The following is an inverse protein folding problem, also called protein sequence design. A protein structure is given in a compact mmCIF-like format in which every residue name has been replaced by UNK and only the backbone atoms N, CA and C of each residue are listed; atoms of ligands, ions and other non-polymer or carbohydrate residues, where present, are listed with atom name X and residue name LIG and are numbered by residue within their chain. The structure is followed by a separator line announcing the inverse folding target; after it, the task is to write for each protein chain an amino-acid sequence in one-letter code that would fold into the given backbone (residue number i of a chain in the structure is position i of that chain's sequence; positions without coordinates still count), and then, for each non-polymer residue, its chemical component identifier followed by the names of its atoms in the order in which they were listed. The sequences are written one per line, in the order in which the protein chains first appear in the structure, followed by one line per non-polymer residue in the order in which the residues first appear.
data_IF_855986742290
#
_entry.id   IF_855986742290
#
_cell.length_a   1.000
_cell.length_b   1.000
_cell.length_c   1.000
_cell.angle_alpha   90.00
_cell.angle_beta   90.00
_cell.angle_gamma   90.00
#
_symmetry.space_group_name_H-M   'P 1'
#
loop_
_entity.id
_entity.type
_entity.pdbx_description
1 polymer ?
#
# COMPACT_ATOMS: atom_id res chain seq x y z
N UNK A 1 -39.13 8.53 5.21
CA UNK A 1 -39.80 8.21 4.24
C UNK A 1 -40.63 6.77 4.79
N UNK A 2 -41.59 7.13 4.67
CA UNK A 2 -42.32 5.65 5.19
C UNK A 2 -43.03 5.55 3.70
N UNK A 3 -43.02 4.23 3.24
CA UNK A 3 -43.62 3.87 1.99
C UNK A 3 -44.99 3.49 2.63
N UNK A 4 -46.00 2.93 1.70
CA UNK A 4 -47.47 2.88 2.55
C UNK A 4 -47.65 1.66 3.02
N UNK A 5 -46.42 0.63 2.65
CA UNK A 5 -46.31 -0.61 3.10
C UNK A 5 -45.51 -1.14 4.87
N UNK A 6 -45.74 0.66 5.67
CA UNK A 6 -45.45 0.05 6.72
C UNK A 6 -43.96 0.19 7.06
N UNK A 7 -43.05 0.04 6.14
CA UNK A 7 -41.34 0.03 6.29
C UNK A 7 -40.99 1.05 5.67
N UNK A 8 -39.90 1.29 6.79
CA UNK A 8 -39.23 2.76 7.33
C UNK A 8 -37.58 1.72 6.63
N UNK A 9 -37.00 1.73 5.61
CA UNK A 9 -35.64 1.91 5.02
C UNK A 9 -35.17 3.12 5.82
N UNK A 10 -33.60 3.36 6.91
CA UNK A 10 -32.79 3.38 7.14
C UNK A 10 -31.46 3.60 5.96
N UNK A 11 -31.46 4.88 5.34
CA UNK A 11 -30.32 4.97 4.23
C UNK A 11 -28.91 5.29 5.08
N UNK A 12 -27.37 4.46 4.79
CA UNK A 12 -26.42 4.84 5.20
C UNK A 12 -26.14 6.18 4.57
N UNK A 13 -25.43 6.69 5.35
CA UNK A 13 -24.93 8.48 4.69
C UNK A 13 -24.05 8.21 3.40
N UNK A 14 -23.90 9.61 3.28
CA UNK A 14 -23.31 9.53 1.73
C UNK A 14 -22.18 9.60 1.80
N UNK A 15 -21.06 10.20 3.15
CA UNK A 15 -19.90 9.88 3.00
C UNK A 15 -19.30 8.01 3.39
N UNK A 16 -20.50 7.67 4.55
CA UNK A 16 -19.96 6.57 4.64
C UNK A 16 -19.98 5.62 3.26
N UNK A 17 -20.97 6.01 2.44
CA UNK A 17 -20.76 5.70 0.68
C UNK A 17 -19.69 5.81 0.18
N UNK A 18 -19.28 6.90 0.47
CA UNK A 18 -18.19 7.81 -0.40
C UNK A 18 -16.55 6.72 0.67
N UNK A 19 -16.52 6.65 1.77
CA UNK A 19 -15.60 5.56 1.95
C UNK A 19 -15.70 4.32 1.44
N UNK A 20 -16.87 3.71 1.97
CA UNK A 20 -16.84 2.20 1.58
C UNK A 20 -16.42 2.03 -0.13
N UNK A 21 -16.73 2.84 -0.81
CA UNK A 21 -16.37 3.15 -2.05
C UNK A 21 -14.71 3.30 -2.51
N UNK A 22 -14.50 4.06 -2.11
CA UNK A 22 -12.95 4.64 -2.09
C UNK A 22 -11.94 3.23 -1.45
N UNK A 23 -12.38 3.13 -0.53
CA UNK A 23 -11.66 1.76 -0.01
C UNK A 23 -11.34 0.63 -0.78
N UNK A 24 -12.81 0.33 -1.59
CA UNK A 24 -12.59 -0.58 -2.37
C UNK A 24 -12.41 -0.87 -3.55
N UNK A 25 -12.21 0.50 -3.87
CA UNK A 25 -11.53 0.81 -5.10
C UNK A 25 -9.86 1.07 -5.18
N UNK A 26 -9.64 1.40 -3.93
CA UNK A 26 -7.83 1.21 -3.63
C UNK A 26 -7.77 -0.39 -3.81
N UNK A 27 -8.16 -1.07 -3.11
CA UNK A 27 -7.83 -2.68 -3.08
C UNK A 27 -7.86 -2.74 -4.58
N UNK A 28 -8.91 -2.87 -5.66
CA UNK A 28 -8.50 -3.25 -6.86
C UNK A 28 -7.53 -2.57 -7.56
N UNK A 29 -7.14 -1.02 -7.56
CA UNK A 29 -6.02 -0.11 -7.86
C UNK A 29 -5.14 -1.18 -7.80
N UNK A 30 -4.71 -1.55 -6.08
CA UNK A 30 -3.59 -2.00 -5.83
C UNK A 30 -3.01 -3.24 -6.75
N UNK A 31 -4.00 -4.31 -6.87
CA UNK A 31 -4.05 -5.35 -7.57
C UNK A 31 -3.27 -5.52 -9.21
N UNK A 32 -4.16 -3.92 -9.91
CA UNK A 32 -3.12 -3.65 -11.03
C UNK A 32 -2.19 -3.43 -10.89
N UNK A 33 -1.43 -2.37 -9.83
CA UNK A 33 -0.43 -1.80 -10.01
C UNK A 33 0.75 -3.15 -9.70
N UNK A 34 0.33 -3.88 -8.58
CA UNK A 34 1.46 -4.89 -8.93
C UNK A 34 1.50 -5.79 -10.13
N UNK A 35 0.13 -6.08 -10.79
CA UNK A 35 0.11 -6.72 -12.30
C UNK A 35 1.56 -5.77 -13.34
N UNK A 36 1.55 -4.46 -12.89
CA UNK A 36 2.28 -3.73 -13.83
C UNK A 36 4.05 -3.48 -13.38
N UNK A 37 3.98 -4.03 -12.04
CA UNK A 37 5.04 -4.41 -11.49
C UNK A 37 6.20 -5.53 -12.23
N UNK A 38 5.05 -6.22 -12.25
CA UNK A 38 5.54 -7.90 -12.46
C UNK A 38 5.25 -8.44 -14.10
N UNK A 39 4.83 -7.50 -14.76
CA UNK A 39 4.77 -8.21 -16.01
C UNK A 39 4.84 -6.90 -17.07
N UNK A 40 5.74 -7.32 -18.27
CA UNK A 40 5.77 -5.79 -18.98
C UNK A 40 5.11 -5.78 -20.34
N UNK A 41 3.80 -6.42 -20.10
CA UNK A 41 3.22 -6.60 -21.54
C UNK A 41 2.32 -5.47 -21.81
N UNK A 42 2.08 -4.74 -20.39
CA UNK A 42 1.28 -3.20 -20.54
C UNK A 42 2.56 -1.47 -21.37
N UNK A 43 3.76 -2.36 -21.58
CA UNK A 43 4.82 -1.43 -21.81
C UNK A 43 4.23 -0.22 -23.51
N UNK A 44 3.36 -1.15 -23.77
CA UNK A 44 3.06 -0.35 -25.21
C UNK A 44 1.74 0.02 -25.22
N UNK A 45 1.87 0.71 -24.08
CA UNK A 45 -0.05 1.59 -23.63
C UNK A 45 1.17 2.34 -22.49
N UNK A 46 0.08 3.93 -23.17
CA UNK A 46 0.85 4.99 -22.26
C UNK A 46 -0.13 5.15 -21.14
N UNK A 47 0.53 4.48 -19.79
CA UNK A 47 -0.44 4.03 -18.48
C UNK A 47 -0.54 5.92 -17.89
N UNK A 48 0.28 6.61 -18.05
CA UNK A 48 -0.20 8.11 -17.45
C UNK A 48 -1.77 8.82 -18.24
N UNK A 49 -2.03 8.57 -19.64
CA UNK A 49 -2.94 9.30 -19.70
C UNK A 49 -4.06 8.24 -19.38
N UNK A 50 -4.36 7.18 -19.05
CA UNK A 50 -5.36 5.95 -18.80
C UNK A 50 -5.04 6.20 -17.45
N UNK A 51 -4.31 6.29 -16.51
CA UNK A 51 -4.33 6.45 -14.99
C UNK A 51 -5.76 6.54 -14.10
N UNK A 52 -6.15 7.77 -14.61
CA UNK A 52 -6.81 8.67 -14.14
C UNK A 52 -8.14 7.88 -14.92
N UNK A 53 -8.70 7.67 -15.78
CA UNK A 53 -9.51 6.99 -16.81
C UNK A 53 -10.17 5.38 -15.64
N UNK A 54 -8.87 4.75 -15.67
CA UNK A 54 -8.89 3.36 -14.83
C UNK A 54 -9.35 3.52 -13.39
N UNK A 55 -9.04 4.79 -12.62
CA UNK A 55 -9.46 4.71 -11.23
C UNK A 55 -11.04 4.75 -11.35
N UNK A 56 -11.36 5.97 -12.32
CA UNK A 56 -12.99 5.86 -12.52
C UNK A 56 -13.41 4.85 -13.22
N UNK A 57 -12.92 3.71 -13.42
CA UNK A 57 -13.49 2.41 -13.76
C UNK A 57 -13.52 1.74 -12.78
N UNK A 58 -12.48 1.83 -12.04
CA UNK A 58 -12.46 0.57 -10.39
C UNK A 58 -13.48 1.46 -9.10
N UNK A 59 -13.72 2.93 -9.50
CA UNK A 59 -15.29 2.78 -8.79
C UNK A 59 -16.13 3.09 -9.52
N UNK A 60 -16.69 2.26 -10.82
CA UNK A 60 -17.72 1.83 -11.27
C UNK A 60 -18.22 0.59 -10.88
N UNK A 61 -16.62 -0.34 -10.87
CA UNK A 61 -16.43 -1.68 -10.44
C UNK A 61 -16.58 -1.81 -9.33
N UNK A 62 -16.18 -0.86 -7.96
CA UNK A 62 -16.11 -0.90 -6.80
C UNK A 62 -17.92 -0.91 -6.36
N UNK A 63 -18.39 0.10 -6.54
CA UNK A 63 -19.65 0.37 -6.79
C UNK A 63 -20.62 -1.16 -6.68
N UNK A 64 -20.70 -1.62 -7.97
CA UNK A 64 -21.13 -2.48 -8.27
C UNK A 64 -21.00 -3.97 -7.68
N UNK A 65 -19.51 -3.97 -7.18
CA UNK A 65 -19.03 -4.89 -6.04
C UNK A 65 -20.16 -4.47 -4.64
N UNK A 66 -20.08 -3.77 -4.32
CA UNK A 66 -20.89 -3.34 -3.40
C UNK A 66 -21.76 -3.49 -3.01
N UNK A 67 -22.67 -3.05 -4.04
CA UNK A 67 -24.22 -3.40 -4.43
C UNK A 67 -24.15 -4.97 -4.48
N UNK A 68 -24.06 -5.56 -4.93
CA UNK A 68 -23.66 -7.08 -5.35
C UNK A 68 -23.84 -7.75 -4.00
N UNK A 69 -22.53 -7.12 -2.90
CA UNK A 69 -22.78 -7.39 -1.49
C UNK A 69 -23.74 -7.31 -0.78
N UNK A 70 -23.86 -6.22 -0.77
CA UNK A 70 -25.67 -5.45 -0.11
C UNK A 70 -26.33 -6.23 -0.89
N UNK A 71 -26.89 -6.85 -1.75
CA UNK A 71 -28.05 -7.49 -2.62
C UNK A 71 -28.27 -9.14 -1.78
N UNK A 72 -29.11 -9.59 -2.18
CA UNK A 72 -29.37 -10.68 -1.24
C UNK A 72 -29.07 -12.08 -1.96
N UNK A 73 -28.70 -11.55 -3.32
CA UNK A 73 -27.35 -12.74 -4.15
C UNK A 73 -26.37 -12.70 -3.30
N UNK A 74 -25.47 -11.70 -3.15
CA UNK A 74 -24.38 -11.37 -2.37
C UNK A 74 -24.63 -11.90 -0.89
N UNK A 75 -25.48 -11.34 -0.02
CA UNK A 75 -25.76 -11.88 1.40
C UNK A 75 -25.70 -13.99 1.39
N UNK A 76 -26.71 -14.45 0.18
CA UNK A 76 -26.40 -15.59 -0.03
C UNK A 76 -25.89 -16.57 -0.02
N UNK A 77 -24.56 -15.95 -1.12
CA UNK A 77 -22.85 -16.04 -1.07
C UNK A 77 -22.14 -16.27 0.03
N UNK A 78 -22.28 -15.12 0.93
CA UNK A 78 -21.76 -15.06 2.16
C UNK A 78 -22.35 -15.59 3.21
N UNK A 79 -23.14 -16.31 3.08
CA UNK A 79 -23.79 -16.51 4.69
C UNK A 79 -23.35 -17.42 5.14
N UNK A 80 -22.43 -18.95 4.84
CA UNK A 80 -21.88 -19.33 5.57
C UNK A 80 -20.63 -18.62 6.76
N UNK A 81 -19.78 -17.53 6.15
CA UNK A 81 -19.11 -17.00 6.97
C UNK A 81 -19.90 -15.62 8.04
N UNK A 82 -20.72 -14.96 7.35
CA UNK A 82 -21.88 -13.69 7.72
C UNK A 82 -22.88 -14.28 8.47
N UNK A 83 -23.50 -15.07 8.48
CA UNK A 83 -24.65 -15.88 8.91
C UNK A 83 -25.73 -15.29 8.48
N UNK A 84 -25.45 -15.14 7.55
CA UNK A 84 -26.77 -14.20 6.87
C UNK A 84 -26.64 -12.72 7.00
N UNK A 85 -25.97 -12.37 7.50
CA UNK A 85 -25.79 -10.60 7.93
C UNK A 85 -24.99 -10.41 6.45
N UNK A 86 -25.04 -9.09 5.55
CA UNK A 86 -24.46 -8.80 4.94
C UNK A 86 -22.98 -8.07 4.97
N UNK A 87 -22.13 -8.54 4.10
CA UNK A 87 -20.39 -8.33 4.52
C UNK A 87 -20.41 -6.76 4.34
N UNK A 88 -21.21 -6.04 3.76
CA UNK A 88 -20.72 -4.53 4.07
C UNK A 88 -22.49 -3.78 3.67
N UNK A 89 -22.70 -2.85 5.04
CA UNK A 89 -23.60 -1.69 4.56
C UNK A 89 -23.19 -0.63 3.41
N UNK A 90 -23.70 -1.02 2.47
CA UNK A 90 -23.28 0.19 1.44
C UNK A 90 -24.30 1.45 1.53
N UNK A 91 -25.71 0.76 0.38
CA UNK A 91 -27.10 2.11 0.53
C UNK A 91 -27.67 1.77 1.68
N UNK A 92 -28.28 0.84 1.97
CA UNK A 92 -29.14 -0.09 2.66
C UNK A 92 -28.18 -0.52 4.52
N UNK A 93 -28.51 0.54 5.24
CA UNK A 93 -28.04 0.45 6.66
C UNK A 93 -29.37 -0.71 7.44
N UNK A 94 -30.41 -0.78 7.48
CA UNK A 94 -31.44 -1.82 8.06
C UNK A 94 -33.05 -1.49 7.56
N UNK A 95 -33.65 -2.40 7.69
CA UNK A 95 -35.21 -2.30 7.69
C UNK A 95 -36.09 -2.21 8.66
N UNK A 96 -36.67 -1.12 8.77
CA UNK A 96 -37.74 -1.66 10.25
C UNK A 96 -38.81 -1.65 9.85
N UNK A 97 -39.66 -2.54 9.84
CA UNK A 97 -40.94 -3.23 9.82
C UNK A 97 -42.08 -2.32 11.51
N UNK A 98 -42.94 -2.03 10.84
CA UNK A 98 -43.78 -1.56 11.99
C UNK A 98 -44.97 -2.07 12.41
N UNK A 99 -45.39 -3.26 11.15
CA UNK A 99 -46.07 -4.33 12.07
C UNK A 99 -47.61 -4.47 11.87
N UNK A 100 -48.27 -3.82 10.93
CA UNK A 100 -49.34 -3.18 10.38
C UNK A 100 -50.00 -3.76 8.99
N UNK A 101 -50.04 -4.53 8.49
CA UNK A 101 -50.94 -5.24 7.35
C UNK A 101 -51.02 -6.54 7.82
N UNK A 102 -52.43 -6.99 6.68
CA UNK A 102 -53.19 -7.84 7.11
C UNK A 102 -52.65 -9.35 7.59
N UNK A 103 -51.64 -9.58 7.46
CA UNK A 103 -50.83 -10.95 7.24
C UNK A 103 -49.89 -11.31 8.47
N UNK A 104 -50.52 -10.47 9.65
CA UNK A 104 -49.36 -11.48 10.98
C UNK A 104 -48.32 -11.23 10.61
N UNK A 105 -47.40 -10.00 10.22
CA UNK A 105 -46.25 -9.51 10.79
C UNK A 105 -45.52 -8.85 11.83
N UNK A 106 -45.59 -9.55 12.61
CA UNK A 106 -44.39 -8.91 13.72
C UNK A 106 -43.94 -7.91 13.70
N UNK A 107 -43.63 -6.59 14.28
CA UNK A 107 -42.38 -5.66 14.15
C UNK A 107 -41.01 -6.35 14.27
N UNK A 108 -40.34 -5.92 13.28
CA UNK A 108 -38.87 -6.76 13.15
C UNK A 108 -37.81 -5.49 12.52
N UNK A 109 -36.56 -5.50 12.86
CA UNK A 109 -35.53 -5.18 11.96
C UNK A 109 -35.11 -6.46 10.81
N UNK A 110 -34.83 -5.48 9.66
CA UNK A 110 -34.80 -6.57 8.74
C UNK A 110 -33.49 -5.68 8.50
N UNK A 111 -32.12 -7.04 8.25
CA UNK A 111 -31.15 -6.45 7.07
C UNK A 111 -30.07 -7.94 6.71
N UNK A 112 -30.48 -7.60 5.54
CA UNK A 112 -29.30 -8.53 4.72
C UNK A 112 -30.64 -9.87 4.61
N UNK A 113 -30.42 -11.15 4.94
CA UNK A 113 -31.14 -12.50 5.41
C UNK A 113 -31.57 -12.40 6.74
N UNK A 114 -31.13 -11.13 7.53
CA UNK A 114 -31.50 -11.31 8.90
C UNK A 114 -32.71 -10.86 9.56
N UNK A 115 -33.81 -11.45 10.22
CA UNK A 115 -34.73 -10.30 10.98
C UNK A 115 -34.73 -10.95 12.35
N UNK A 116 -34.92 -10.22 12.71
CA UNK A 116 -35.01 -9.64 14.61
C UNK A 116 -36.32 -8.98 14.87
N UNK A 117 -37.36 -9.90 15.22
CA UNK A 117 -38.13 -9.46 16.06
C UNK A 117 -38.47 -8.49 17.19
N UNK A 118 -38.77 -7.66 17.10
CA UNK A 118 -38.46 -6.24 17.97
C UNK A 118 -38.80 -6.31 19.55
N UNK A 119 -39.65 -7.84 19.83
CA UNK A 119 -40.41 -8.41 20.77
C UNK A 119 -39.11 -8.94 21.66
N UNK A 120 -38.33 -9.88 21.03
CA UNK A 120 -36.76 -10.17 21.56
C UNK A 120 -35.56 -9.22 22.07
N UNK A 121 -36.03 -7.71 21.62
CA UNK A 121 -35.07 -6.71 21.74
C UNK A 121 -34.97 -5.72 22.61
N UNK A 122 -34.23 -6.38 24.19
CA UNK A 122 -34.59 -5.67 25.56
C UNK A 122 -33.92 -4.31 25.74
N UNK A 123 -32.76 -4.54 25.19
CA UNK A 123 -31.65 -3.10 25.14
C UNK A 123 -31.26 -2.86 24.17
N UNK A 124 -31.08 -1.76 24.04
CA UNK A 124 -29.94 -1.07 22.92
C UNK A 124 -28.66 -0.49 23.51
N UNK A 125 -27.79 -1.19 23.08
CA UNK A 125 -26.30 -0.06 23.80
C UNK A 125 -25.32 0.52 22.50
N UNK A 126 -24.99 1.63 22.78
CA UNK A 126 -23.44 2.11 21.98
C UNK A 126 -22.20 1.37 22.89
N UNK A 127 -21.33 0.64 22.10
CA UNK A 127 -20.40 0.42 22.60
C UNK A 127 -19.30 1.37 22.29
N UNK A 128 -17.97 1.18 23.04
CA UNK A 128 -17.25 2.38 23.19
C UNK A 128 -16.42 2.55 21.27
N UNK A 129 -16.27 1.17 20.69
CA UNK A 129 -16.11 1.49 19.31
C UNK A 129 -17.20 1.98 18.29
N UNK A 130 -18.24 2.46 18.62
CA UNK A 130 -19.26 2.71 18.19
C UNK A 130 -20.51 2.06 17.38
N UNK A 131 -20.74 1.07 17.73
CA UNK A 131 -21.22 -0.10 17.37
C UNK A 131 -22.49 -0.36 17.54
N UNK A 132 -23.78 -0.14 17.59
CA UNK A 132 -25.13 -0.07 17.93
C UNK A 132 -25.12 -1.71 18.19
N UNK A 133 -25.69 -2.18 19.86
CA UNK A 133 -25.83 -3.81 19.82
C UNK A 133 -27.33 -3.67 20.27
N UNK A 134 -27.42 -4.65 19.60
CA UNK A 134 -29.37 -5.51 19.68
C UNK A 134 -28.70 -6.35 20.88
N UNK A 135 -29.80 -6.80 22.15
CA UNK A 135 -29.43 -7.34 23.06
C UNK A 135 -30.84 -7.71 23.72
N UNK A 136 -30.46 -9.17 23.98
CA UNK A 136 -31.70 -9.90 24.40
C UNK A 136 -31.53 -10.43 26.01
N UNK A 137 -32.50 -10.60 26.50
CA UNK A 137 -32.35 -10.87 28.13
C UNK A 137 -33.21 -12.44 27.83
N UNK A 138 -33.74 -12.55 26.93
CA UNK A 138 -35.24 -13.53 26.93
C UNK A 138 -34.82 -14.96 26.42
N UNK A 139 -33.63 -14.44 25.44
CA UNK A 139 -32.90 -16.23 24.91
C UNK A 139 -31.83 -16.43 25.73
N UNK A 140 -31.58 -16.66 27.13
CA UNK A 140 -31.23 -17.61 28.03
C UNK A 140 -31.76 -18.50 28.29
N UNK A 141 -31.17 -19.59 28.14
CA UNK A 141 -31.99 -20.36 29.44
C UNK A 141 -30.88 -20.43 30.69
N UNK A 142 -31.98 -20.19 31.38
CA UNK A 142 -31.72 -20.79 33.21
C UNK A 142 -30.32 -20.95 33.48
N UNK A 143 -29.55 -19.62 34.14
CA UNK A 143 -28.27 -19.61 34.40
C UNK A 143 -28.36 -20.09 36.54
N UNK A 144 -27.13 -21.34 36.44
CA UNK A 144 -27.01 -22.03 38.00
C UNK A 144 -27.30 -20.80 38.58
N UNK A 145 -27.76 -20.86 39.74
CA UNK A 145 -27.17 -19.95 40.95
C UNK A 145 -25.69 -19.57 40.76
N UNK A 146 -24.98 -20.08 41.07
CA UNK A 146 -23.56 -19.68 41.12
C UNK A 146 -23.25 -19.33 40.12
N UNK A 147 -23.29 -19.43 38.91
CA UNK A 147 -23.12 -17.98 37.57
C UNK A 147 -23.52 -17.02 37.92
N UNK A 148 -24.45 -16.88 38.53
CA UNK A 148 -25.56 -15.79 38.44
C UNK A 148 -24.75 -14.80 39.52
N UNK A 149 -24.20 -15.20 40.71
CA UNK A 149 -23.51 -14.63 41.75
C UNK A 149 -22.10 -14.58 41.29
N UNK A 150 -20.99 -14.69 39.98
CA UNK A 150 -20.13 -14.69 39.74
C UNK A 150 -20.01 -12.99 38.25
N UNK A 151 -21.11 -13.36 37.34
CA UNK A 151 -21.51 -12.63 36.61
C UNK A 151 -21.80 -11.23 36.88
N UNK A 152 -22.71 -11.30 37.74
CA UNK A 152 -23.53 -10.10 37.90
C UNK A 152 -25.14 -10.55 37.43
N UNK A 153 -26.38 -9.89 37.54
CA UNK A 153 -27.44 -10.38 37.32
C UNK A 153 -27.47 -10.36 36.05
N UNK A 154 -27.68 -10.83 34.92
CA UNK A 154 -28.19 -10.77 33.68
C UNK A 154 -27.18 -10.70 32.59
N UNK A 155 -26.21 -11.65 31.67
CA UNK A 155 -25.46 -11.85 30.82
C UNK A 155 -26.46 -11.63 29.47
N UNK A 156 -26.88 -10.76 28.95
CA UNK A 156 -27.81 -9.99 27.65
C UNK A 156 -26.92 -10.45 26.84
N UNK A 157 -27.77 -11.60 25.54
CA UNK A 157 -26.91 -11.88 24.74
C UNK A 157 -27.06 -11.27 23.22
N UNK A 158 -25.84 -10.46 22.56
CA UNK A 158 -26.04 -10.02 21.62
C UNK A 158 -26.78 -10.53 20.43
N UNK A 159 -27.98 -10.28 20.24
CA UNK A 159 -28.96 -10.06 18.70
C UNK A 159 -28.16 -9.91 17.36
N UNK A 160 -27.84 -8.39 17.11
CA UNK A 160 -27.50 -7.78 15.91
C UNK A 160 -25.93 -6.85 16.71
N UNK A 161 -25.32 -6.87 16.03
CA UNK A 161 -24.48 -5.47 15.79
C UNK A 161 -23.77 -4.69 15.29
N UNK A 162 -24.51 -3.72 14.69
CA UNK A 162 -24.20 -2.59 13.68
C UNK A 162 -23.38 -1.27 13.67
N UNK A 163 -22.63 -1.25 12.92
CA UNK A 163 -21.93 0.29 12.86
C UNK A 163 -22.73 1.80 12.40
N UNK A 164 -22.60 2.21 14.13
CA UNK A 164 -23.69 3.42 14.26
C UNK A 164 -23.75 4.18 13.42
N UNK A 165 -22.08 4.47 12.84
CA UNK A 165 -21.55 5.92 12.16
C UNK A 165 -21.80 5.31 10.48
N UNK A 166 -22.56 4.08 10.18
CA UNK A 166 -23.08 4.33 8.85
C UNK A 166 -24.02 5.24 8.63
N UNK A 167 -24.81 5.73 9.48
CA UNK A 167 -25.83 6.31 9.15
C UNK A 167 -25.58 8.07 9.73
N UNK A 168 -26.13 9.16 9.10
CA UNK A 168 -25.73 10.30 9.76
C UNK A 168 -26.87 10.45 11.04
N UNK A 169 -26.73 11.35 11.62
CA UNK A 169 -26.85 11.88 13.49
C UNK A 169 -28.44 11.27 13.33
N UNK A 170 -29.31 12.18 12.43
CA UNK A 170 -30.66 12.85 12.21
C UNK A 170 -31.03 11.24 12.04
N UNK A 171 -30.36 10.23 11.33
CA UNK A 171 -31.15 9.22 10.61
C UNK A 171 -30.98 8.01 11.99
N UNK A 172 -29.53 8.36 13.02
CA UNK A 172 -29.56 7.49 13.87
C UNK A 172 -30.72 7.93 15.01
N UNK A 173 -30.99 9.49 15.41
CA UNK A 173 -32.28 9.27 16.47
C UNK A 173 -33.88 9.13 15.98
N UNK A 174 -34.10 9.31 14.38
CA UNK A 174 -35.11 8.53 13.78
C UNK A 174 -35.09 7.08 14.10
N UNK A 175 -33.87 6.16 13.96
CA UNK A 175 -34.17 4.76 14.53
C UNK A 175 -34.55 4.80 16.04
N UNK A 176 -33.78 5.28 17.02
CA UNK A 176 -34.03 5.12 17.95
C UNK A 176 -35.56 5.63 18.59
N UNK A 177 -35.95 6.54 17.92
CA UNK A 177 -37.58 6.85 17.98
C UNK A 177 -38.25 5.89 17.78
N UNK A 178 -38.11 5.72 16.44
CA UNK A 178 -38.82 4.97 16.00
C UNK A 178 -38.84 3.25 16.81
N UNK A 179 -37.71 2.96 17.24
CA UNK A 179 -37.64 1.44 18.11
C UNK A 179 -38.31 2.01 19.39
N UNK A 180 -38.59 3.08 20.25
CA UNK A 180 -39.66 3.46 21.10
C UNK A 180 -40.57 3.53 21.18
N UNK A 181 -41.20 4.12 19.55
CA UNK A 181 -42.65 3.99 19.73
C UNK A 181 -43.21 2.55 19.32
N UNK A 182 -42.46 1.81 18.91
CA UNK A 182 -42.92 1.08 18.79
C UNK A 182 -42.32 -0.31 19.77
N UNK A 183 -41.68 -0.14 20.84
CA UNK A 183 -41.45 -0.91 22.51
C UNK A 183 -41.00 0.43 23.29
N UNK A 184 -42.12 0.72 23.54
CA UNK A 184 -41.87 2.04 24.76
C UNK A 184 -41.34 1.39 25.92
N UNK A 185 -40.69 -0.01 26.39
CA UNK A 185 -40.10 -0.61 27.29
C UNK A 185 -38.63 -0.65 27.34
N UNK A 186 -38.12 -0.11 25.92
CA UNK A 186 -36.78 -0.33 25.48
C UNK A 186 -35.68 0.27 26.04
N UNK A 187 -34.97 -0.67 27.18
CA UNK A 187 -33.91 0.29 28.10
C UNK A 187 -32.68 0.40 26.76
N UNK A 188 -31.94 1.39 26.96
CA UNK A 188 -30.89 2.39 26.60
C UNK A 188 -29.74 2.46 27.21
N UNK A 189 -28.62 2.48 26.99
CA UNK A 189 -27.21 2.64 27.67
C UNK A 189 -27.01 4.45 27.81
N UNK A 190 -27.02 4.76 28.77
CA UNK A 190 -26.25 6.20 28.90
C UNK A 190 -25.42 6.51 27.87
N UNK A 191 -24.82 5.95 27.39
CA UNK A 191 -23.76 6.15 25.95
C UNK A 191 -24.52 6.35 24.71
N UNK A 192 -25.17 5.74 24.63
CA UNK A 192 -26.27 5.66 23.22
C UNK A 192 -26.98 7.09 23.58
N UNK A 193 -27.77 7.09 25.07
CA UNK A 193 -28.63 8.15 25.49
C UNK A 193 -27.85 9.73 25.87
N UNK A 194 -26.34 9.83 25.74
CA UNK A 194 -25.75 11.13 25.92
C UNK A 194 -25.69 11.32 23.99
N UNK A 195 -25.30 10.87 23.24
CA UNK A 195 -24.92 10.59 22.07
C UNK A 195 -26.47 11.17 20.86
N UNK A 196 -27.65 11.21 21.73
CA UNK A 196 -28.90 10.49 21.36
C UNK A 196 -29.50 12.75 21.68
N UNK A 197 -29.03 12.55 22.77
CA UNK A 197 -29.10 14.36 23.47
C UNK A 197 -28.44 14.68 22.52
N UNK A 198 -27.32 14.67 22.43
CA UNK A 198 -26.31 15.66 21.91
C UNK A 198 -26.73 16.69 20.74
N UNK A 199 -26.83 17.82 20.78
CA UNK A 199 -27.49 18.74 19.56
C UNK A 199 -26.84 18.25 18.26
N UNK A 200 -27.81 17.85 16.99
CA UNK A 200 -27.28 18.10 15.94
C UNK A 200 -26.44 19.26 15.57
N UNK A 201 -25.21 19.07 15.57
CA UNK A 201 -24.66 20.47 14.83
C UNK A 201 -24.98 20.47 13.57
N UNK A 202 -25.00 21.49 12.81
CA UNK A 202 -24.94 22.19 11.11
C UNK A 202 -23.69 22.41 10.93
N UNK A 203 -23.30 21.38 9.95
CA UNK A 203 -21.80 21.31 9.47
C UNK A 203 -21.29 19.88 9.84
N UNK A 204 -21.59 19.03 10.48
CA UNK A 204 -21.10 18.01 11.00
C UNK A 204 -21.27 17.17 9.59
N UNK A 205 -22.16 16.64 9.12
CA UNK A 205 -22.32 16.41 7.72
C UNK A 205 -21.52 16.87 6.50
N UNK A 206 -21.66 17.87 6.59
CA UNK A 206 -20.32 18.52 5.69
C UNK A 206 -18.76 18.61 5.78
N UNK A 207 -18.76 18.26 7.17
CA UNK A 207 -16.88 18.22 7.69
C UNK A 207 -17.08 16.49 7.12
N UNK A 208 -17.82 15.51 7.37
CA UNK A 208 -17.97 13.83 7.43
C UNK A 208 -17.93 14.33 4.95
N UNK A 209 -18.51 14.68 4.59
CA UNK A 209 -18.87 15.19 3.30
C UNK A 209 -17.37 15.18 2.50
N UNK A 210 -16.79 16.81 2.95
CA UNK A 210 -15.70 17.22 2.70
C UNK A 210 -14.48 16.15 3.24
N UNK A 211 -14.54 15.19 3.74
CA UNK A 211 -13.63 14.51 4.44
C UNK A 211 -13.49 13.18 3.46
N UNK A 212 -15.00 12.79 2.99
CA UNK A 212 -14.47 11.95 2.14
C UNK A 212 -14.53 12.56 0.42
N UNK A 213 -14.82 13.72 0.28
CA UNK A 213 -14.28 14.19 -1.08
C UNK A 213 -12.43 14.21 -0.87
N UNK A 214 -12.27 14.72 0.12
CA UNK A 214 -10.70 14.73 0.08
C UNK A 214 -10.02 13.61 -0.03
N UNK A 215 -10.71 12.09 0.05
CA UNK A 215 -10.07 11.00 0.35
C UNK A 215 -10.17 10.73 -1.27
N UNK A 216 -11.40 10.93 -1.99
CA UNK A 216 -12.07 10.99 -3.32
C UNK A 216 -10.71 11.71 -3.90
N UNK A 217 -10.53 12.66 -4.07
CA UNK A 217 -9.37 13.63 -4.30
C UNK A 217 -7.87 12.57 -4.38
N UNK A 218 -7.69 12.41 -2.95
CA UNK A 218 -6.47 11.53 -2.82
C UNK A 218 -6.60 10.41 -3.76
N UNK A 219 -7.50 9.58 -3.96
CA UNK A 219 -7.35 8.44 -4.78
C UNK A 219 -7.51 8.86 -5.92
N UNK A 220 -8.06 9.72 -6.60
CA UNK A 220 -7.56 10.76 -8.04
C UNK A 220 -6.32 10.77 -8.69
N UNK A 221 -5.52 11.53 -7.32
CA UNK A 221 -4.36 11.92 -7.08
C UNK A 221 -3.19 10.66 -7.50
N UNK A 222 -3.41 9.56 -5.88
CA UNK A 222 -2.75 8.55 -6.17
C UNK A 222 -2.67 7.89 -7.51
N UNK A 223 -4.06 7.61 -8.15
CA UNK A 223 -3.66 6.69 -9.57
C UNK A 223 -3.11 7.76 -10.70
N UNK A 224 -2.92 8.55 -10.86
CA UNK A 224 -2.25 9.74 -11.68
C UNK A 224 -0.89 9.74 -11.49
N UNK A 225 -0.80 10.34 -10.19
CA UNK A 225 0.60 9.35 -9.84
C UNK A 225 1.48 9.09 -10.27
N UNK A 226 1.07 7.41 -9.60
CA UNK A 226 1.65 6.21 -9.65
C UNK A 226 1.62 5.53 -11.33
N UNK A 227 0.67 5.93 -11.96
CA UNK A 227 0.25 6.01 -13.62
C UNK A 227 1.72 6.93 -14.09
N UNK A 228 1.81 7.89 -13.99
CA UNK A 228 3.06 8.95 -14.11
C UNK A 228 4.24 8.28 -13.58
N UNK A 229 4.44 7.84 -12.24
CA UNK A 229 5.82 7.27 -11.77
C UNK A 229 6.00 6.13 -12.43
N UNK A 230 5.14 5.19 -12.99
CA UNK A 230 5.33 4.00 -14.09
C UNK A 230 5.94 4.08 -15.24
N UNK A 231 4.83 5.48 -15.72
CA UNK A 231 5.56 5.80 -17.21
C UNK A 231 6.75 6.04 -17.25
N UNK A 232 7.04 7.01 -16.31
CA UNK A 232 8.72 7.52 -16.38
C UNK A 232 9.24 6.62 -16.27
N UNK A 233 9.34 5.54 -15.35
CA UNK A 233 10.58 4.49 -14.50
C UNK A 233 10.35 3.34 -16.21
N UNK A 234 9.29 3.12 -16.83
CA UNK A 234 8.99 2.44 -18.26
C UNK A 234 10.02 3.55 -19.03
N UNK A 235 10.19 4.71 -19.24
CA UNK A 235 10.97 5.20 -20.39
C UNK A 235 12.86 5.23 -19.83
N UNK A 236 12.76 5.71 -18.22
CA UNK A 236 14.03 5.28 -18.33
C UNK A 236 14.53 3.96 -18.45
N UNK A 237 13.98 2.78 -18.36
CA UNK A 237 13.93 1.47 -18.23
C UNK A 237 14.28 1.45 -20.06
N UNK A 238 13.44 1.68 -20.89
CA UNK A 238 13.33 1.91 -22.63
C UNK A 238 14.69 1.93 -22.83
N UNK A 239 15.06 3.36 -22.57
CA UNK A 239 16.40 4.34 -22.84
C UNK A 239 18.05 3.36 -22.44
N UNK A 240 17.74 2.90 -21.00
CA UNK A 240 18.90 1.79 -20.82
C UNK A 240 19.06 0.25 -21.60
N UNK A 241 17.80 0.22 -21.84
CA UNK A 241 17.80 -1.10 -22.40
C UNK A 241 17.88 -1.59 -23.63
N UNK A 242 17.98 -0.65 -24.69
CA UNK A 242 17.96 0.13 -25.99
C UNK A 242 19.50 -0.10 -26.10
N UNK A 243 20.49 0.46 -25.20
CA UNK A 243 21.79 0.62 -25.33
C UNK A 243 22.83 -0.99 -24.47
N UNK A 244 21.99 -1.54 -23.64
CA UNK A 244 22.81 -2.59 -22.86
C UNK A 244 22.27 -3.99 -23.38
N UNK A 245 21.21 -4.29 -24.15
CA UNK A 245 20.59 -5.53 -24.99
C UNK A 245 20.04 -5.34 -26.43
N UNK A 246 20.93 -6.05 -27.44
CA UNK A 246 20.50 -6.02 -28.70
C UNK A 246 19.55 -6.53 -28.71
N UNK A 247 18.61 -7.52 -27.78
CA UNK A 247 17.04 -8.35 -27.77
C UNK A 247 16.06 -7.52 -27.57
N UNK A 248 16.15 -5.95 -27.31
CA UNK A 248 14.95 -5.71 -26.34
C UNK A 248 13.60 -5.22 -27.14
N UNK A 249 13.80 -4.63 -28.72
CA UNK A 249 13.12 -3.95 -29.37
C UNK A 249 13.66 -3.96 -31.05
N UNK A 250 13.52 -5.21 -31.12
CA UNK A 250 14.16 -6.38 -32.68
C UNK A 250 13.73 -4.99 -33.50
N UNK A 251 12.82 -4.02 -33.74
CA UNK A 251 12.65 -3.23 -34.29
C UNK A 251 13.65 -2.07 -35.23
N UNK A 252 14.69 -1.74 -33.80
CA UNK A 252 15.09 -0.98 -34.21
C UNK A 252 16.81 -1.17 -34.90
N UNK A 253 16.89 -1.64 -36.27
CA UNK A 253 18.36 -1.95 -36.37
C UNK A 253 19.45 -0.76 -36.39
N UNK A 254 20.63 -0.89 -35.90
CA UNK A 254 21.61 -0.06 -36.14
C UNK A 254 22.08 0.51 -34.65
N UNK A 255 23.33 0.62 -34.53
CA UNK A 255 23.87 1.54 -32.93
C UNK A 255 22.84 3.30 -33.20
N UNK A 256 23.39 3.98 -33.69
CA UNK A 256 22.82 5.07 -34.35
C UNK A 256 21.25 5.22 -34.00
N UNK A 257 20.46 4.19 -34.56
CA UNK A 257 19.13 4.52 -34.36
C UNK A 257 18.39 4.35 -33.22
N UNK A 258 19.18 3.46 -32.87
CA UNK A 258 18.81 2.57 -31.00
C UNK A 258 19.38 3.79 -29.71
N UNK A 259 20.58 4.52 -30.58
CA UNK A 259 21.11 5.98 -29.93
C UNK A 259 19.69 7.18 -29.31
N UNK A 260 19.50 7.15 -30.87
CA UNK A 260 18.59 8.52 -30.60
C UNK A 260 17.28 8.10 -30.28
N UNK A 261 16.60 7.21 -30.38
CA UNK A 261 15.80 6.24 -29.28
C UNK A 261 15.93 6.30 -28.00
N UNK A 262 16.80 5.81 -27.42
CA UNK A 262 17.06 5.75 -26.01
C UNK A 262 17.11 7.34 -25.30
N UNK A 263 17.50 8.49 -26.69
CA UNK A 263 17.36 9.52 -25.78
C UNK A 263 16.27 10.13 -26.22
N UNK A 264 15.29 10.03 -27.02
CA UNK A 264 13.93 10.16 -27.46
C UNK A 264 13.22 9.66 -25.81
N UNK A 265 13.30 8.37 -25.14
CA UNK A 265 12.98 7.51 -24.74
C UNK A 265 13.08 8.67 -23.10
N UNK A 266 14.64 9.23 -22.95
CA UNK A 266 15.19 9.45 -21.56
C UNK A 266 14.72 10.83 -21.53
N UNK A 267 14.20 11.79 -22.52
CA UNK A 267 13.52 13.27 -23.11
C UNK A 267 12.22 12.62 -22.63
N UNK A 268 11.19 12.02 -22.87
CA UNK A 268 9.60 11.88 -22.46
C UNK A 268 9.78 11.81 -20.61
N UNK A 269 10.78 10.73 -20.01
CA UNK A 269 11.15 10.46 -18.58
C UNK A 269 11.21 11.98 -17.87
N UNK A 270 11.97 12.46 -18.73
CA UNK A 270 12.50 14.28 -18.20
C UNK A 270 11.27 14.77 -18.63
N UNK A 271 10.85 14.68 -19.08
CA UNK A 271 9.69 15.66 -19.31
C UNK A 271 8.57 15.39 -18.72
N UNK A 272 8.24 14.42 -17.87
CA UNK A 272 7.34 13.73 -16.69
C UNK A 272 7.88 14.00 -15.05
N UNK A 273 9.37 13.92 -14.77
CA UNK A 273 9.67 14.62 -14.10
C UNK A 273 9.42 15.83 -13.57
N UNK A 274 9.61 16.89 -14.59
CA UNK A 274 9.56 17.96 -14.64
C UNK A 274 8.23 18.86 -14.05
N UNK A 275 7.46 17.86 -15.57
CA UNK A 275 5.86 18.14 -15.39
C UNK A 275 5.21 17.62 -14.32
N UNK A 276 6.31 17.68 -12.88
CA UNK A 276 5.14 17.62 -11.66
C UNK A 276 4.05 18.71 -11.50
N UNK A 277 2.58 17.92 -10.93
CA UNK A 277 1.52 19.25 -10.76
C UNK A 277 1.57 19.35 -9.15
N UNK A 278 1.75 20.95 -9.28
CA UNK A 278 2.09 21.72 -7.76
C UNK A 278 1.23 21.43 -6.65
N UNK A 279 0.05 20.64 -7.41
CA UNK A 279 -1.14 20.37 -6.15
C UNK A 279 -0.91 18.83 -5.53
N UNK A 280 -0.52 17.90 -6.38
CA UNK A 280 -0.34 16.53 -6.08
C UNK A 280 0.45 16.20 -4.93
N UNK A 281 -0.57 15.52 -3.84
CA UNK A 281 -0.04 15.43 -2.57
C UNK A 281 1.07 14.31 -2.88
N UNK A 282 0.76 13.41 -3.88
CA UNK A 282 1.31 11.78 -4.01
C UNK A 282 2.55 11.74 -4.95
N UNK A 283 2.39 13.11 -6.12
CA UNK A 283 3.44 12.83 -6.51
C UNK A 283 4.91 13.51 -5.80
N UNK A 284 4.36 14.79 -4.90
CA UNK A 284 5.15 15.13 -3.93
C UNK A 284 6.07 13.68 -3.04
N UNK A 285 5.33 13.44 -2.34
CA UNK A 285 5.86 11.70 -1.60
C UNK A 285 6.51 10.93 -2.33
N UNK A 286 6.14 10.37 -3.42
CA UNK A 286 6.79 9.57 -4.33
C UNK A 286 7.98 9.57 -5.02
N UNK A 287 8.29 11.48 -5.40
CA UNK A 287 9.42 11.79 -5.60
C UNK A 287 10.41 13.10 -4.98
N UNK A 288 9.89 13.12 -3.75
CA UNK A 288 10.82 14.01 -2.99
C UNK A 288 11.75 13.21 -1.50
N UNK A 289 10.85 11.80 -1.87
CA UNK A 289 11.15 11.08 -0.48
C UNK A 289 11.07 9.80 -0.63
N UNK A 290 11.63 9.06 0.17
CA UNK A 290 11.80 7.63 0.43
C UNK A 290 12.40 6.66 -0.86
N UNK A 291 11.64 5.24 -0.77
CA UNK A 291 12.44 4.24 -1.59
C UNK A 291 12.39 4.63 -3.08
N UNK A 292 10.90 5.24 -3.22
CA UNK A 292 10.46 5.53 -4.69
C UNK A 292 11.31 6.58 -5.25
N UNK A 293 10.91 7.83 -4.58
CA UNK A 293 12.02 8.60 -4.75
C UNK A 293 13.70 8.01 -5.70
N UNK A 294 14.18 7.30 -4.20
CA UNK A 294 15.52 7.07 -4.41
C UNK A 294 15.69 6.16 -5.91
N UNK A 295 14.87 5.37 -6.35
CA UNK A 295 14.96 4.36 -7.46
C UNK A 295 14.49 5.47 -8.88
N UNK A 296 13.60 6.71 -8.82
CA UNK A 296 14.02 7.63 -10.24
C UNK A 296 15.04 8.15 -9.99
N UNK A 297 15.88 8.58 -9.15
CA UNK A 297 17.14 9.03 -9.60
C UNK A 297 18.08 7.96 -9.45
N UNK A 298 18.43 6.75 -9.55
CA UNK A 298 18.87 5.35 -9.78
C UNK A 298 18.68 5.34 -11.09
N UNK A 299 17.37 5.33 -11.50
CA UNK A 299 16.91 4.62 -13.13
C UNK A 299 17.45 5.86 -14.14
N UNK A 300 17.18 6.86 -13.87
CA UNK A 300 17.69 8.37 -14.24
C UNK A 300 19.26 8.17 -14.24
N UNK A 301 19.95 7.77 -13.14
CA UNK A 301 21.41 7.46 -13.32
C UNK A 301 21.71 6.59 -14.37
N UNK A 302 21.22 5.43 -14.20
CA UNK A 302 21.29 4.47 -15.12
C UNK A 302 21.24 4.73 -16.60
N UNK A 303 20.07 5.32 -16.87
CA UNK A 303 19.86 5.79 -18.49
C UNK A 303 21.05 6.78 -18.81
N UNK A 304 21.40 7.70 -18.32
CA UNK A 304 22.18 9.15 -18.49
C UNK A 304 23.43 8.09 -18.63
N UNK A 305 23.79 7.14 -17.71
CA UNK A 305 24.76 6.44 -17.72
C UNK A 305 25.78 5.65 -19.11
N UNK A 306 24.35 4.90 -19.76
CA UNK A 306 24.01 3.96 -20.67
C UNK A 306 24.35 5.26 -21.50
N UNK A 307 23.61 6.57 -22.15
CA UNK A 307 24.22 7.45 -23.14
C UNK A 307 24.92 8.32 -23.00
N UNK A 308 26.65 7.82 -22.08
CA UNK A 308 27.62 8.14 -22.30
C UNK A 308 27.55 9.42 -21.23
N UNK A 309 26.78 9.89 -20.62
CA UNK A 309 26.72 11.16 -19.91
C UNK A 309 26.79 11.11 -18.40
N UNK A 310 28.37 10.52 -18.26
CA UNK A 310 28.94 9.49 -16.82
C UNK A 310 28.78 10.89 -16.17
N UNK A 311 29.14 11.93 -16.33
CA UNK A 311 29.48 13.02 -14.87
C UNK A 311 27.84 13.24 -14.22
N UNK A 312 26.90 13.32 -15.34
CA UNK A 312 25.17 13.59 -15.15
C UNK A 312 24.24 12.44 -13.91
N UNK A 313 25.56 11.29 -14.51
CA UNK A 313 24.62 9.83 -14.05
C UNK A 313 25.19 9.86 -12.48
N UNK A 314 26.53 10.25 -12.26
CA UNK A 314 26.77 9.88 -11.02
C UNK A 314 26.39 11.39 -9.89
N UNK A 315 26.15 12.22 -10.62
CA UNK A 315 25.22 13.15 -9.91
C UNK A 315 23.87 12.50 -9.39
N UNK A 316 22.83 12.04 -10.50
CA UNK A 316 22.07 11.23 -10.15
C UNK A 316 21.76 10.28 -9.08
N UNK A 317 22.95 9.35 -9.60
CA UNK A 317 22.85 8.18 -8.38
C UNK A 317 23.56 8.52 -6.85
N UNK A 318 24.60 9.78 -6.66
CA UNK A 318 24.67 10.56 -5.22
C UNK A 318 23.17 10.99 -4.89
N UNK A 319 22.81 11.32 -5.47
CA UNK A 319 21.12 12.28 -5.31
C UNK A 319 20.30 11.09 -4.65
N UNK A 320 20.48 10.09 -5.38
CA UNK A 320 20.08 8.61 -5.07
C UNK A 320 20.47 8.04 -3.65
N UNK A 321 21.32 7.95 -3.54
CA UNK A 321 22.16 7.69 -2.18
C UNK A 321 21.84 8.54 -0.67
N UNK A 322 21.69 9.95 -1.46
CA UNK A 322 21.26 10.77 -0.42
C UNK A 322 20.14 10.59 0.56
N UNK A 323 18.98 10.18 -0.42
CA UNK A 323 17.89 9.49 -0.26
C UNK A 323 17.47 8.30 0.71
N UNK A 324 18.46 7.15 0.62
CA UNK A 324 18.82 6.16 0.96
C UNK A 324 19.99 5.47 1.08
N UNK A 325 20.63 6.52 2.15
CA UNK A 325 22.60 6.59 2.34
C UNK A 325 23.02 5.28 2.65
N UNK A 326 22.18 4.13 3.51
CA UNK A 326 22.84 2.89 3.97
C UNK A 326 22.53 2.14 2.90
N UNK A 327 22.32 2.24 1.57
CA UNK A 327 22.12 0.84 0.58
C UNK A 327 23.18 0.86 -0.24
N UNK A 328 23.04 -0.56 0.41
CA UNK A 328 25.07 -1.28 -0.02
C UNK A 328 24.98 -1.32 -2.01
N UNK A 329 23.86 -1.61 -2.23
CA UNK A 329 23.03 -1.82 -4.10
C UNK A 329 23.81 0.02 -4.64
N UNK A 330 23.47 0.89 -3.73
CA UNK A 330 23.97 2.09 -4.50
C UNK A 330 25.29 2.76 -3.96
N UNK A 331 25.78 1.93 -2.68
CA UNK A 331 27.06 2.56 -2.58
C UNK A 331 28.15 1.50 -3.73
N UNK A 332 28.00 0.53 -4.00
CA UNK A 332 28.37 -0.44 -5.24
C UNK A 332 28.27 -0.10 -6.33
N UNK A 333 27.15 0.64 -6.79
CA UNK A 333 27.09 0.91 -8.24
C UNK A 333 27.85 2.59 -8.44
N UNK A 334 27.68 3.33 -7.39
CA UNK A 334 28.46 4.41 -7.24
C UNK A 334 30.27 4.43 -6.89
N UNK A 335 30.85 3.32 -6.38
CA UNK A 335 31.87 3.29 -6.45
C UNK A 335 32.38 2.86 -7.93
N UNK A 336 31.56 1.94 -8.28
CA UNK A 336 32.07 1.17 -9.44
C UNK A 336 31.92 2.70 -10.66
N UNK A 337 31.35 3.06 -11.08
CA UNK A 337 30.86 4.41 -11.83
C UNK A 337 31.84 5.42 -11.69
N UNK A 338 32.44 5.95 -10.12
CA UNK A 338 33.28 6.44 -10.07
C UNK A 338 34.50 5.78 -10.44
N UNK A 339 34.94 4.70 -10.21
CA UNK A 339 36.43 4.16 -10.76
C UNK A 339 36.02 3.97 -12.33
N UNK A 340 35.21 4.20 -12.76
CA UNK A 340 35.27 4.20 -13.94
C UNK A 340 35.21 5.51 -14.73
N UNK A 341 35.06 6.46 -14.16
CA UNK A 341 35.01 7.86 -14.45
C UNK A 341 36.81 8.17 -13.97
N UNK A 342 37.58 7.54 -13.49
CA UNK A 342 38.61 7.62 -12.77
C UNK A 342 38.86 8.40 -11.16
N UNK A 343 37.97 8.68 -10.44
CA UNK A 343 37.67 8.95 -9.31
C UNK A 343 38.06 8.14 -8.44
N UNK A 344 39.26 7.55 -8.33
CA UNK A 344 39.36 6.41 -7.15
C UNK A 344 39.17 7.04 -6.12
N UNK A 345 39.73 8.19 -5.22
CA UNK A 345 39.49 8.81 -3.86
C UNK A 345 37.95 8.62 -3.58
N UNK A 346 36.94 9.05 -4.81
CA UNK A 346 35.54 9.29 -4.14
C UNK A 346 35.14 7.51 -4.14
N UNK A 347 35.71 6.74 -5.08
CA UNK A 347 35.02 5.43 -5.23
C UNK A 347 35.70 5.06 -3.37
N UNK A 348 37.04 4.84 -3.21
CA UNK A 348 37.73 4.59 -1.51
C UNK A 348 36.52 5.30 -0.40
N UNK A 349 36.55 6.48 -0.45
CA UNK A 349 35.74 7.07 0.33
C UNK A 349 34.46 6.25 0.41
N UNK A 350 33.57 5.92 -0.71
CA UNK A 350 32.23 5.15 -0.63
C UNK A 350 32.27 3.77 0.03
N UNK A 351 33.51 3.08 -0.71
CA UNK A 351 33.65 1.81 0.00
C UNK A 351 34.25 1.44 1.53
N UNK A 352 34.85 2.03 1.73
CA UNK A 352 35.29 2.26 3.19
C UNK A 352 33.91 2.45 4.14
N UNK A 353 33.23 3.22 3.59
CA UNK A 353 31.67 3.32 4.23
C UNK A 353 30.99 2.18 3.98
N UNK A 354 30.81 1.93 2.84
CA UNK A 354 30.02 0.47 2.74
C UNK A 354 30.77 -0.55 3.55
N UNK A 355 31.95 -0.62 4.06
CA UNK A 355 32.68 -2.10 4.56
C UNK A 355 32.21 -1.50 6.11
N UNK A 356 31.86 0.21 6.68
CA UNK A 356 31.82 0.25 7.89
C UNK A 356 29.94 -0.02 7.94
N UNK A 357 29.51 0.13 7.35
CA UNK A 357 28.01 -0.08 7.08
C UNK A 357 27.37 -1.82 6.91
N UNK A 358 28.24 -2.37 6.07
CA UNK A 358 28.24 -3.98 5.64
C UNK A 358 29.13 -4.75 5.83
N UNK A 359 29.85 -4.66 7.46
CA UNK A 359 31.09 -5.40 7.42
C UNK A 359 31.00 -7.03 6.87
N UNK A 360 29.79 -7.63 6.47
CA UNK A 360 29.49 -8.85 5.90
C UNK A 360 29.58 -9.35 5.17
N UNK A 361 29.40 -8.41 3.73
CA UNK A 361 29.07 -8.23 2.57
C UNK A 361 30.74 -8.29 2.13
N UNK A 362 31.45 -8.98 1.18
CA UNK A 362 32.18 -9.22 0.39
C UNK A 362 32.15 -8.60 -0.57
N UNK A 363 31.28 -7.49 -1.32
CA UNK A 363 31.36 -7.35 -2.37
C UNK A 363 32.05 -5.89 -2.23
N UNK A 364 31.92 -5.09 -1.41
CA UNK A 364 32.93 -3.88 -0.87
C UNK A 364 34.37 -4.19 -1.17
N UNK A 365 34.70 -5.06 -0.66
CA UNK A 365 36.30 -5.42 -0.36
C UNK A 365 36.38 -5.88 -1.49
N UNK A 366 36.02 -6.52 -2.83
CA UNK A 366 36.60 -7.07 -3.94
C UNK A 366 36.59 -5.77 -4.50
N UNK A 367 35.63 -4.81 -4.40
CA UNK A 367 35.71 -3.50 -5.32
C UNK A 367 36.86 -2.63 -4.98
N UNK A 368 37.31 -2.88 -3.82
CA UNK A 368 38.09 -1.83 -2.73
C UNK A 368 39.44 -2.31 -3.88
N UNK A 369 39.71 -3.85 -3.96
CA UNK A 369 40.87 -4.54 -4.49
C UNK A 369 40.61 -4.20 -5.65
N UNK A 370 39.78 -4.39 -6.41
CA UNK A 370 40.08 -3.46 -7.82
C UNK A 370 40.14 -2.16 -8.21
N UNK A 371 39.66 -1.20 -7.02
CA UNK A 371 40.50 0.32 -7.31
C UNK A 371 41.81 0.22 -6.93
N UNK A 372 42.34 -0.62 -5.85
CA UNK A 372 44.09 -0.58 -5.71
C UNK A 372 44.70 -1.21 -6.80
N UNK A 373 44.19 -2.28 -7.41
CA UNK A 373 44.93 -2.65 -8.42
C UNK A 373 45.13 -1.80 -9.95
N UNK A 374 43.59 -0.65 -9.85
CA UNK A 374 43.48 0.13 -10.76
C UNK A 374 44.67 1.50 -11.12
N UNK A 375 45.09 2.11 -9.55
CA UNK A 375 46.22 2.63 -9.48
C UNK A 375 47.29 2.00 -9.56
N UNK A 376 47.60 1.11 -10.17
CA UNK A 376 49.28 0.74 -10.50
C UNK A 376 49.86 0.62 -9.18
N UNK A 377 49.37 -0.23 -7.93
CA UNK A 377 49.95 -0.29 -7.58
C UNK A 377 51.33 -1.64 -6.89
N UNK A 378 52.42 -1.71 -6.83
CA UNK A 378 52.87 -2.91 -7.05
C UNK A 378 52.32 -4.53 -6.65
N UNK A 379 52.47 -5.13 -7.31
CA UNK A 379 51.49 -6.48 -6.94
C UNK A 379 51.97 -6.98 -5.68
N UNK A 380 52.93 -6.60 -4.71
CA UNK A 380 53.20 -6.86 -3.23
C UNK A 380 52.12 -5.67 -2.22
N UNK A 381 52.21 -4.81 -2.76
CA UNK A 381 51.27 -3.93 -2.32
C UNK A 381 49.79 -4.15 -2.08
N UNK A 382 49.16 -4.44 -3.86
CA UNK A 382 47.90 -4.92 -4.00
C UNK A 382 48.21 -6.62 -2.97
N UNK A 383 48.90 -7.07 -2.65
CA UNK A 383 48.68 -8.33 -2.09
C UNK A 383 48.42 -8.26 -0.45
N UNK A 384 49.13 -7.37 -0.30
CA UNK A 384 49.20 -6.64 1.09
C UNK A 384 47.56 -6.36 1.24
N UNK A 385 47.13 -5.50 1.06
CA UNK A 385 46.07 -4.69 1.09
C UNK A 385 44.68 -5.81 1.08
N UNK A 386 44.81 -6.69 -0.09
CA UNK A 386 44.15 -7.74 -0.39
C UNK A 386 43.79 -8.95 1.31
N UNK A 387 45.07 -9.15 1.40
CA UNK A 387 45.47 -9.67 2.92
C UNK A 387 44.92 -9.21 4.12
N UNK A 388 44.99 -8.01 3.90
CA UNK A 388 44.12 -6.93 5.35
C UNK A 388 43.02 -6.91 5.35
N UNK A 389 42.37 -6.68 4.22
CA UNK A 389 40.80 -6.32 3.94
C UNK A 389 40.13 -7.61 4.27
N UNK A 390 40.90 -8.81 3.53
CA UNK A 390 40.40 -10.07 3.84
C UNK A 390 39.96 -10.57 5.39
N UNK A 391 41.51 -10.24 6.02
CA UNK A 391 41.26 -10.86 7.07
C UNK A 391 40.60 -9.98 7.97
N UNK A 392 40.15 -8.28 7.99
CA UNK A 392 39.03 -7.88 8.35
C UNK A 392 37.71 -8.42 8.72
N UNK A 393 37.49 -8.54 7.03
CA UNK A 393 36.29 -9.54 6.49
C UNK A 393 36.16 -10.77 7.24
N UNK A 394 37.20 -11.56 7.50
CA UNK A 394 37.55 -12.95 8.13
C UNK A 394 36.73 -12.71 9.42
N UNK A 395 37.08 -11.40 10.30
CA UNK A 395 37.08 -11.29 11.39
C UNK A 395 35.74 -10.65 11.71
N UNK A 396 35.24 -9.53 10.82
CA UNK A 396 33.43 -9.32 10.81
C UNK A 396 32.86 -10.30 10.67
N UNK A 397 32.72 -11.28 9.64
CA UNK A 397 31.77 -12.27 9.50
C UNK A 397 32.19 -13.28 10.68
N UNK A 398 33.53 -14.01 10.14
CA UNK A 398 33.28 -15.40 11.31
C UNK A 398 33.72 -15.31 12.43
N UNK A 399 34.92 -14.21 12.83
CA UNK A 399 35.44 -13.88 14.07
C UNK A 399 35.38 -14.59 15.51
N UNK A 400 35.37 -14.61 16.55
CA UNK A 400 35.13 -15.98 17.66
C UNK A 400 33.73 -15.96 17.46
N UNK A 401 33.34 -17.05 17.66
CA UNK A 401 31.97 -18.06 17.96
C UNK A 401 31.23 -17.01 19.42
N UNK A 402 30.15 -17.09 18.48
CA UNK A 402 29.66 -16.16 19.92
C UNK A 402 29.05 -17.34 20.98
N UNK A 403 29.25 -16.74 22.21
CA UNK A 403 29.17 -18.00 23.54
C UNK A 403 27.66 -18.47 23.50
N UNK A 404 26.51 -17.56 23.08
CA UNK A 404 25.19 -18.75 23.16
C UNK A 404 24.17 -17.70 21.86
N UNK A 405 23.55 -18.91 21.28
CA UNK A 405 23.62 -20.19 20.85
C UNK A 405 24.67 -20.50 20.21
N UNK A 406 25.50 -21.28 20.89
CA UNK A 406 26.69 -22.11 20.30
C UNK A 406 26.31 -22.76 18.94
N UNK A 407 27.12 -22.49 18.05
CA UNK A 407 27.32 -23.40 17.30
C UNK A 407 26.13 -22.74 15.82
N UNK A 408 25.91 -21.74 15.83
CA UNK A 408 25.08 -20.58 15.18
C UNK A 408 25.96 -19.87 14.04
N UNK A 409 26.12 -21.43 12.49
CA UNK A 409 26.84 -21.35 11.78
C UNK A 409 26.48 -19.43 11.23
N UNK A 410 27.88 -18.58 11.37
CA UNK A 410 27.65 -17.05 10.53
C UNK A 410 27.76 -17.48 9.50
N UNK A 411 26.57 -17.23 8.53
CA UNK A 411 26.75 -17.26 6.43
C UNK A 411 27.04 -15.86 6.46
N UNK A 412 27.34 -16.22 5.29
CA UNK A 412 27.54 -14.74 3.95
C UNK A 412 26.54 -14.47 3.86
N UNK A 413 25.99 -13.32 3.50
CA UNK A 413 24.62 -12.79 2.81
C UNK A 413 24.96 -12.09 1.54
N UNK A 414 25.55 -12.69 0.57
CA UNK A 414 25.99 -12.39 -0.57
C UNK A 414 24.51 -11.99 -1.96
N UNK A 415 24.55 -11.02 -2.63
CA UNK A 415 24.05 -11.11 -3.49
C UNK A 415 25.07 -10.16 -4.88
N UNK A 416 25.24 -11.22 -5.61
CA UNK A 416 25.76 -10.27 -7.20
C UNK A 416 24.77 -10.11 -8.13
N UNK A 417 24.93 -8.85 -8.70
CA UNK A 417 24.17 -8.20 -9.70
C UNK A 417 25.27 -8.91 -11.28
N UNK A 418 24.57 -9.56 -12.41
CA UNK A 418 25.51 -9.67 -13.27
C UNK A 418 26.39 -8.63 -13.67
N UNK A 419 26.26 -6.77 -13.97
CA UNK A 419 27.12 -6.26 -13.63
C UNK A 419 28.20 -5.90 -12.98
N UNK A 420 27.60 -6.48 -12.00
CA UNK A 420 29.31 -6.33 -10.45
C UNK A 420 30.28 -7.58 -10.96
N UNK A 421 29.64 -8.75 -11.59
CA UNK A 421 30.36 -10.01 -11.82
C UNK A 421 31.54 -9.65 -12.86
N UNK A 422 30.48 -9.29 -14.30
CA UNK A 422 31.19 -9.26 -15.28
C UNK A 422 32.32 -7.35 -15.32
N UNK A 423 32.04 -6.50 -14.29
CA UNK A 423 33.17 -5.32 -14.11
C UNK A 423 34.30 -6.10 -13.16
N UNK A 424 33.95 -6.66 -12.09
CA UNK A 424 35.10 -7.73 -11.10
C UNK A 424 36.04 -9.01 -11.90
N UNK A 425 35.55 -9.45 -12.96
CA UNK A 425 35.93 -10.49 -13.75
C UNK A 425 36.99 -9.79 -14.53
N UNK A 426 36.22 -8.77 -15.32
CA UNK A 426 37.70 -7.94 -16.09
C UNK A 426 38.58 -7.05 -15.24
N UNK A 427 38.31 -6.51 -13.93
CA UNK A 427 39.14 -5.83 -13.36
C UNK A 427 40.05 -6.68 -12.49
N UNK A 428 39.87 -7.62 -12.05
CA UNK A 428 40.68 -8.55 -10.97
C UNK A 428 41.12 -9.91 -11.96
N UNK A 429 40.68 -10.37 -12.96
CA UNK A 429 41.32 -11.61 -13.42
C UNK A 429 41.87 -11.34 -14.91
N UNK A 430 41.75 -9.61 -15.40
CA UNK A 430 42.01 -9.46 -16.48
C UNK A 430 41.38 -10.79 -17.59
N UNK A 431 40.37 -11.15 -17.53
CA UNK A 431 39.18 -11.87 -18.50
C UNK A 431 38.93 -11.47 -19.59
N UNK A 432 38.71 -11.33 -20.74
CA UNK A 432 38.10 -10.43 -21.66
C UNK A 432 37.25 -11.54 -21.68
N UNK A 433 35.34 -11.64 -21.44
CA UNK A 433 34.61 -12.10 -21.71
C UNK A 433 33.88 -11.71 -22.64
N UNK A 434 34.02 -12.00 -23.93
CA UNK A 434 33.26 -11.86 -25.06
C UNK A 434 31.76 -12.04 -25.28
#
# INVERSE_FOLDING_TARGET
MTDSSGVTVLKTSISHRCYGLVKVSYGLFAVLFIYCFSDPSWFGLPISVIGLPIILLFLGIAHFILLFLESPGGVRLFAPVFKGAPPVFYRRWMEVYSGDTENDTTAAVVYGLKRVRLDLIDSLELTLWGSLLFKSVSIQGRLSEAETERVGAYQSQILARFPLGAASQADQKVLVELLKKLKPELDVNQRLQKRLDSKIVKGEELVKTLGAAFLFYVLLDLGFATSSFLEMQKHYYLSQSLLRTEEVLPEVKGEKARRERAEQEFDRAEKMLAGRLPISLVQRALFDHGSAACGVWQARGEALFYLGKKAEAIKSLEKAHKLYPRSLKLMIELARWKLETGDTSGCRSVLTKAIEDHGEDLLPCLYMIAADKKENQGADAIRKQCKEYLSGFDENVFGTEPWWPPGGNRFMSERYYRDDLLYLSKALLDMDLD
#
